data_IF_835908319978
#
_entry.id   IF_835908319978
#
_cell.length_a   1.000
_cell.length_b   1.000
_cell.length_c   1.000
_cell.angle_alpha   90.00
_cell.angle_beta   90.00
_cell.angle_gamma   90.00
#
_symmetry.space_group_name_H-M   'P 1'
#
loop_
_entity.id
_entity.type
_entity.pdbx_description
1 polymer ?
#
# COMPACT_ATOMS: atom_id res chain seq x y z
N UNK A 1 -3.72 12.62 -5.34
CA UNK A 1 -2.84 13.73 -5.92
C UNK A 1 -2.44 15.17 -5.94
N UNK A 2 -2.05 15.81 -5.75
CA UNK A 2 -2.59 17.42 -5.58
C UNK A 2 -1.56 17.54 -6.94
N UNK A 3 -2.91 18.43 -7.61
CA UNK A 3 -2.36 18.67 -8.76
C UNK A 3 -1.58 20.08 -8.78
N UNK A 4 -0.27 20.19 -9.83
CA UNK A 4 0.41 20.95 -9.65
C UNK A 4 -0.27 23.05 -9.86
N UNK A 5 -1.52 23.03 -9.78
CA UNK A 5 -2.46 23.82 -9.69
C UNK A 5 -2.16 24.41 -7.98
N UNK A 6 -2.15 23.05 -6.78
CA UNK A 6 -2.16 23.48 -5.87
C UNK A 6 -0.56 24.39 -4.97
N UNK A 7 0.13 24.16 -6.40
CA UNK A 7 1.30 25.00 -6.30
C UNK A 7 1.86 26.37 -6.52
N UNK A 8 0.66 26.67 -7.05
CA UNK A 8 0.83 28.05 -6.99
C UNK A 8 0.69 29.50 -6.03
N UNK A 9 0.28 29.02 -4.59
CA UNK A 9 0.10 29.69 -3.70
C UNK A 9 1.54 30.12 -3.26
N UNK A 10 2.17 31.17 -2.79
CA UNK A 10 3.42 31.07 -1.87
C UNK A 10 3.53 30.55 -1.22
N UNK A 11 2.22 30.68 -0.29
CA UNK A 11 1.84 30.66 0.87
C UNK A 11 2.35 28.88 1.00
N UNK A 12 1.28 28.29 0.36
CA UNK A 12 1.70 26.55 0.01
C UNK A 12 2.56 26.38 -0.24
N UNK A 13 3.66 26.90 -1.30
CA UNK A 13 4.64 25.78 -1.41
C UNK A 13 5.50 25.72 -0.23
N UNK A 14 5.46 26.51 1.03
CA UNK A 14 6.05 26.72 1.94
C UNK A 14 5.98 25.38 3.04
N UNK A 15 4.72 24.37 2.59
CA UNK A 15 4.45 23.55 2.89
C UNK A 15 5.21 22.51 2.75
N UNK A 16 6.26 21.91 1.12
CA UNK A 16 6.82 21.40 0.75
C UNK A 16 8.64 21.62 0.73
N UNK A 17 9.10 20.43 0.22
CA UNK A 17 10.57 20.55 0.44
C UNK A 17 10.80 20.99 -0.82
N UNK A 18 11.56 21.72 -0.89
CA UNK A 18 12.70 22.05 -2.55
C UNK A 18 14.22 21.26 -2.09
N UNK A 19 14.34 20.92 -3.12
CA UNK A 19 15.65 19.72 -2.79
C UNK A 19 17.05 21.38 -3.40
N UNK A 20 17.36 21.08 -2.47
CA UNK A 20 18.95 21.78 -2.27
C UNK A 20 19.87 20.90 -3.01
N UNK A 21 20.78 20.96 -3.16
CA UNK A 21 22.24 20.05 -3.68
C UNK A 21 22.74 18.49 -3.13
N UNK A 22 22.37 19.19 -1.83
CA UNK A 22 22.67 18.78 -0.30
C UNK A 22 21.63 17.41 -0.31
N UNK A 23 20.47 17.67 -0.80
CA UNK A 23 19.32 16.68 -0.69
C UNK A 23 19.27 15.31 -1.43
N UNK A 24 19.63 16.33 -3.20
CA UNK A 24 19.70 14.82 -4.13
C UNK A 24 20.91 13.67 -4.06
N UNK A 25 21.98 14.65 -3.28
CA UNK A 25 23.16 13.96 -3.49
C UNK A 25 23.24 12.90 -2.19
N UNK A 26 22.52 12.89 -0.86
CA UNK A 26 22.80 12.24 0.25
C UNK A 26 21.27 11.62 0.47
N UNK A 27 20.42 11.56 -0.01
CA UNK A 27 19.01 10.57 0.47
C UNK A 27 19.08 9.37 -0.33
N UNK A 28 18.63 8.11 0.26
CA UNK A 28 18.92 7.19 0.10
C UNK A 28 18.47 6.60 -1.04
N UNK A 29 17.12 7.02 -0.78
CA UNK A 29 15.99 6.32 -1.45
C UNK A 29 15.49 6.56 -2.78
N UNK A 30 16.24 7.73 -3.68
CA UNK A 30 15.79 7.70 -4.52
C UNK A 30 16.62 7.04 -5.80
N UNK A 31 15.81 6.48 -6.91
CA UNK A 31 16.36 5.49 -7.83
C UNK A 31 16.98 6.55 -9.03
N UNK A 32 18.21 6.11 -8.97
CA UNK A 32 18.85 6.93 -9.81
C UNK A 32 18.70 7.04 -11.34
N UNK A 33 18.54 8.04 -11.73
CA UNK A 33 17.89 8.45 -13.10
C UNK A 33 16.53 8.91 -13.07
N UNK A 34 15.67 8.83 -11.95
CA UNK A 34 14.45 9.67 -11.66
C UNK A 34 14.79 11.20 -11.23
N UNK A 35 13.88 11.80 -12.99
CA UNK A 35 13.99 13.49 -12.11
C UNK A 35 13.15 13.54 -10.94
N UNK A 36 13.92 14.73 -10.39
CA UNK A 36 13.10 15.59 -9.65
C UNK A 36 11.50 16.34 -9.86
N UNK A 37 10.58 15.72 -9.00
CA UNK A 37 9.23 16.60 -9.12
C UNK A 37 9.67 17.93 -9.66
N UNK A 38 8.90 18.23 -11.11
CA UNK A 38 9.02 19.98 -11.50
C UNK A 38 7.23 20.53 -11.48
N UNK A 39 7.24 21.41 -10.83
CA UNK A 39 6.06 21.92 -11.08
C UNK A 39 6.06 23.06 -11.45
N UNK A 40 4.90 23.45 -12.30
CA UNK A 40 5.06 24.74 -13.15
C UNK A 40 3.78 25.61 -12.32
N UNK A 41 5.23 26.63 -12.98
CA UNK A 41 4.06 27.95 -11.99
C UNK A 41 3.24 28.99 -12.87
N UNK A 42 2.64 30.21 -12.23
CA UNK A 42 2.05 30.53 -13.58
C UNK A 42 2.64 31.30 -14.35
N UNK A 43 3.89 32.09 -13.77
CA UNK A 43 5.26 32.38 -15.12
C UNK A 43 6.03 31.76 -15.60
N UNK A 44 4.77 30.60 -15.92
CA UNK A 44 5.56 29.72 -16.91
C UNK A 44 6.66 28.93 -16.26
N UNK A 45 7.78 29.43 -15.46
CA UNK A 45 8.99 28.51 -14.46
C UNK A 45 8.29 27.54 -14.31
N UNK A 46 9.45 26.67 -14.13
CA UNK A 46 9.28 25.77 -13.29
C UNK A 46 10.05 25.26 -11.94
N UNK A 47 9.67 24.70 -10.80
CA UNK A 47 10.30 24.84 -10.07
C UNK A 47 10.72 23.30 -9.37
N UNK A 48 11.83 23.31 -8.55
CA UNK A 48 12.19 21.29 -7.96
C UNK A 48 11.19 21.17 -6.70
N UNK A 49 10.47 20.27 -6.85
CA UNK A 49 10.06 19.73 -5.38
C UNK A 49 10.83 18.40 -5.22
N UNK A 50 11.01 18.22 -3.78
CA UNK A 50 11.59 16.61 -3.87
C UNK A 50 10.03 15.81 -3.49
N UNK A 51 10.04 14.60 -3.79
CA UNK A 51 9.28 13.56 -3.88
C UNK A 51 10.18 12.36 -3.47
N UNK A 52 9.44 11.55 -2.53
CA UNK A 52 9.86 10.37 -2.08
C UNK A 52 9.42 8.78 -3.01
N UNK A 53 7.91 9.27 -3.27
CA UNK A 53 7.18 7.90 -4.19
C UNK A 53 6.78 8.09 -5.31
N UNK A 54 6.15 8.66 -5.84
CA UNK A 54 5.29 8.76 -6.99
C UNK A 54 6.04 9.94 -7.71
N UNK A 55 6.28 9.44 -8.90
CA UNK A 55 6.69 10.03 -9.89
C UNK A 55 6.58 9.86 -11.75
N UNK A 56 5.74 10.34 -12.00
CA UNK A 56 5.73 10.20 -13.93
C UNK A 56 5.50 11.97 -14.53
N UNK A 57 6.14 11.32 -15.48
CA UNK A 57 5.99 12.46 -16.80
C UNK A 57 5.03 11.89 -17.37
N UNK A 58 4.06 12.77 -17.47
CA UNK A 58 3.31 12.47 -18.93
C UNK A 58 2.98 13.66 -19.68
N UNK A 59 3.20 13.24 -20.99
CA UNK A 59 3.29 14.21 -22.09
C UNK A 59 1.64 14.32 -22.81
N UNK A 60 1.47 15.42 -23.12
CA UNK A 60 0.12 15.56 -24.01
C UNK A 60 0.20 15.54 -24.90
N UNK A 61 -1.09 14.81 -25.66
CA UNK A 61 -1.21 13.84 -27.09
C UNK A 61 -1.34 15.80 -27.81
N UNK A 62 -0.83 15.90 -28.70
CA UNK A 62 -0.98 16.93 -29.50
C UNK A 62 -2.32 16.36 -30.48
N UNK A 63 -3.17 17.03 -30.64
CA UNK A 63 -4.37 16.51 -31.54
C UNK A 63 -4.15 16.88 -33.04
N UNK A 64 -4.88 15.89 -34.45
CA UNK A 64 -4.40 15.74 -35.28
C UNK A 64 -4.24 17.39 -36.17
N UNK A 65 -5.24 18.42 -35.67
CA UNK A 65 -4.78 19.86 -36.28
C UNK A 65 -3.78 20.36 -35.56
N UNK A 66 -3.27 19.99 -34.42
CA UNK A 66 -1.97 20.70 -33.95
C UNK A 66 -0.77 20.11 -34.68
N UNK A 67 -1.03 18.67 -34.75
CA UNK A 67 0.22 18.14 -35.14
C UNK A 67 0.44 18.52 -37.05
N UNK A 68 -0.86 18.72 -37.43
CA UNK A 68 -1.20 19.53 -38.80
C UNK A 68 -0.04 21.01 -38.95
N UNK A 69 -0.05 21.70 -37.90
CA UNK A 69 0.13 23.07 -37.58
C UNK A 69 1.68 22.90 -37.60
N UNK A 70 2.39 21.91 -36.59
CA UNK A 70 3.41 22.35 -35.56
C UNK A 70 4.61 21.41 -37.14
N UNK A 71 4.36 20.20 -37.64
CA UNK A 71 4.40 19.32 -38.51
C UNK A 71 4.51 19.78 -39.84
N UNK A 72 3.53 20.68 -40.65
CA UNK A 72 3.21 20.74 -42.02
C UNK A 72 2.56 19.73 -42.54
N UNK A 73 2.23 18.49 -42.06
CA UNK A 73 1.83 17.45 -42.65
C UNK A 73 -0.03 17.57 -43.07
N UNK A 74 0.02 17.01 -44.17
CA UNK A 74 -1.61 16.80 -44.87
C UNK A 74 -2.28 15.96 -43.48
N UNK A 75 -3.88 16.34 -42.91
CA UNK A 75 -4.67 15.73 -42.14
C UNK A 75 -4.68 14.01 -42.28
N UNK A 76 -4.31 12.97 -43.44
CA UNK A 76 -4.01 11.62 -43.36
C UNK A 76 -2.92 11.25 -42.89
N UNK A 77 -1.84 12.12 -43.24
CA UNK A 77 -0.32 12.11 -42.56
C UNK A 77 -0.55 12.12 -40.90
N UNK A 78 -0.80 13.15 -40.87
CA UNK A 78 -1.38 13.37 -39.14
C UNK A 78 -1.65 12.93 -38.58
N UNK A 79 -3.61 12.16 -38.80
CA UNK A 79 -3.98 11.15 -38.20
C UNK A 79 -2.95 9.83 -37.98
N UNK A 80 -2.07 9.68 -38.44
CA UNK A 80 -1.21 7.88 -39.12
C UNK A 80 -0.18 8.71 -37.88
N UNK A 81 0.44 9.78 -37.90
CA UNK A 81 1.28 10.26 -36.67
C UNK A 81 0.95 10.18 -35.44
N UNK A 82 -0.28 10.71 -35.08
CA UNK A 82 -1.29 10.56 -33.98
C UNK A 82 -0.93 9.53 -33.27
N UNK A 83 -1.84 8.80 -34.28
CA UNK A 83 -1.85 6.80 -33.78
C UNK A 83 -0.80 6.41 -33.21
N UNK A 84 0.24 6.48 -33.92
CA UNK A 84 2.03 6.04 -33.75
C UNK A 84 2.24 7.24 -32.48
N UNK A 85 2.05 7.86 -32.20
CA UNK A 85 2.34 8.99 -30.91
C UNK A 85 2.11 8.25 -29.76
N UNK A 86 0.67 8.35 -29.90
CA UNK A 86 -0.30 7.48 -28.98
C UNK A 86 0.14 6.26 -28.17
N UNK A 87 0.55 5.63 -29.16
CA UNK A 87 0.72 4.09 -29.41
C UNK A 87 2.27 4.02 -28.27
N UNK A 88 2.86 4.66 -29.16
CA UNK A 88 4.20 4.56 -28.58
C UNK A 88 4.44 5.17 -26.95
N UNK A 89 3.79 6.74 -26.73
CA UNK A 89 3.64 7.12 -25.45
C UNK A 89 2.59 6.04 -24.65
N UNK A 90 1.56 5.57 -24.49
CA UNK A 90 1.05 4.28 -23.73
C UNK A 90 2.10 2.68 -23.64
N UNK A 91 2.64 2.96 -24.58
CA UNK A 91 3.65 1.88 -24.11
C UNK A 91 4.41 2.28 -23.31
N UNK A 92 4.68 3.98 -22.66
CA UNK A 92 5.49 4.54 -21.54
C UNK A 92 7.37 4.52 -22.41
N UNK A 93 7.33 4.83 -23.79
CA UNK A 93 8.42 5.31 -24.66
C UNK A 93 8.49 6.92 -24.04
N UNK A 94 9.83 6.87 -24.37
CA UNK A 94 10.19 8.52 -24.06
C UNK A 94 10.02 9.60 -25.46
N UNK A 95 9.75 10.42 -25.84
CA UNK A 95 9.54 11.38 -27.01
C UNK A 95 10.53 11.18 -27.82
N UNK A 96 12.29 11.55 -27.01
CA UNK A 96 13.25 10.85 -28.37
C UNK A 96 13.58 9.48 -28.30
N UNK A 97 12.92 8.62 -27.76
CA UNK A 97 13.15 6.80 -28.01
C UNK A 97 11.77 6.18 -29.38
N UNK A 98 11.12 7.58 -29.41
CA UNK A 98 9.54 6.98 -30.41
C UNK A 98 10.62 7.07 -32.01
N UNK A 99 10.41 6.64 -32.78
CA UNK A 99 10.79 6.09 -34.11
C UNK A 99 10.09 6.09 -34.79
N UNK A 100 10.11 7.84 -35.69
CA UNK A 100 9.17 8.31 -36.59
C UNK A 100 9.14 7.95 -37.97
N UNK A 101 9.88 7.35 -37.94
CA UNK A 101 9.89 6.38 -39.48
C UNK A 101 9.92 7.50 -40.47
N UNK A 102 8.97 7.29 -41.56
CA UNK A 102 8.74 8.17 -42.48
C UNK A 102 8.36 9.34 -42.24
N UNK A 103 8.25 9.73 -41.06
CA UNK A 103 7.62 11.14 -40.50
C UNK A 103 9.29 11.60 -39.38
N UNK A 104 10.19 11.17 -39.76
CA UNK A 104 11.61 11.70 -39.61
C UNK A 104 12.08 13.47 -39.74
N UNK A 105 11.24 13.92 -40.75
CA UNK A 105 11.81 14.84 -41.29
C UNK A 105 10.77 16.18 -40.20
N UNK A 106 10.02 15.73 -39.63
CA UNK A 106 9.27 16.25 -38.82
C UNK A 106 9.51 16.09 -36.74
N UNK A 107 10.60 15.23 -36.48
CA UNK A 107 10.64 14.51 -35.25
C UNK A 107 11.09 15.51 -34.09
N UNK A 108 11.88 16.38 -34.38
CA UNK A 108 12.32 17.14 -33.73
C UNK A 108 11.06 18.57 -33.25
N UNK A 109 10.53 18.62 -34.20
CA UNK A 109 8.99 19.96 -33.98
C UNK A 109 8.33 19.37 -33.09
N UNK A 110 7.53 17.57 -33.11
CA UNK A 110 6.68 17.00 -32.62
C UNK A 110 7.39 17.05 -31.16
N UNK A 111 8.98 16.42 -30.73
CA UNK A 111 9.60 16.04 -29.63
C UNK A 111 9.88 17.24 -28.82
N UNK A 112 9.81 18.31 -29.60
CA UNK A 112 9.65 20.06 -28.57
C UNK A 112 8.47 20.40 -28.45
N UNK A 113 7.62 20.46 -29.02
CA UNK A 113 6.23 20.26 -28.58
C UNK A 113 5.84 19.28 -27.52
N UNK A 114 6.02 18.08 -27.40
CA UNK A 114 5.60 16.99 -26.04
C UNK A 114 6.64 17.69 -25.08
N UNK A 115 7.87 17.93 -24.94
CA UNK A 115 8.18 18.35 -24.06
C UNK A 115 8.23 19.82 -23.45
N UNK A 116 7.57 20.53 -24.43
CA UNK A 116 6.78 21.93 -24.01
C UNK A 116 5.29 21.83 -23.17
N UNK A 117 5.08 20.51 -23.18
CA UNK A 117 3.37 20.43 -23.28
C UNK A 117 3.39 19.00 -22.27
N UNK A 118 4.87 18.22 -21.27
CA UNK A 118 4.73 17.49 -20.41
C UNK A 118 4.11 18.31 -19.25
N UNK A 119 3.79 16.66 -18.34
CA UNK A 119 3.51 17.40 -16.80
C UNK A 119 3.71 15.96 -16.20
N UNK A 120 4.47 17.25 -14.88
CA UNK A 120 4.95 16.25 -13.94
C UNK A 120 3.59 15.82 -12.51
N UNK A 121 3.74 14.23 -12.84
CA UNK A 121 2.21 13.78 -12.06
C UNK A 121 3.43 13.33 -10.77
N UNK A 122 3.13 13.86 -9.55
CA UNK A 122 4.02 13.02 -8.33
C UNK A 122 3.05 13.30 -6.92
N UNK A 123 4.32 12.91 -6.06
CA UNK A 123 3.70 13.60 -4.73
C UNK A 123 4.67 13.84 -4.23
N UNK A 124 4.52 15.60 -3.69
CA UNK A 124 5.76 16.39 -3.05
C UNK A 124 5.25 15.93 -1.86
N UNK A 125 6.88 15.99 -0.89
CA UNK A 125 6.95 15.63 -0.06
C UNK A 125 6.75 16.38 1.14
N UNK A 126 5.71 16.86 2.44
CA UNK A 126 5.25 17.52 3.07
C UNK A 126 6.87 18.29 3.58
N UNK A 127 6.98 19.44 4.19
CA UNK A 127 8.07 19.60 4.92
C UNK A 127 7.86 20.04 6.07
N UNK A 128 8.02 18.92 7.28
CA UNK A 128 7.56 19.20 8.72
C UNK A 128 8.33 19.59 9.05
N UNK A 129 9.60 20.97 8.47
CA UNK A 129 9.70 21.85 10.09
C UNK A 129 9.31 23.15 9.33
N UNK A 130 8.09 23.25 8.08
CA UNK A 130 6.95 24.45 8.09
C UNK A 130 5.68 24.59 9.35
N UNK A 131 6.02 25.85 10.01
CA UNK A 131 4.61 25.83 10.21
C UNK A 131 3.43 25.52 9.65
N UNK A 132 2.74 25.58 8.82
CA UNK A 132 1.81 25.62 7.57
C UNK A 132 1.41 24.07 7.81
N UNK A 133 2.40 23.21 7.73
CA UNK A 133 2.46 21.90 7.47
C UNK A 133 1.37 21.38 9.24
N UNK A 134 1.77 22.24 9.80
CA UNK A 134 1.24 21.78 11.57
C UNK A 134 0.06 22.36 11.46
N UNK A 135 0.01 23.50 10.81
CA UNK A 135 -1.27 24.27 10.70
C UNK A 135 -2.27 22.83 10.05
N UNK A 136 -1.81 22.53 8.76
CA UNK A 136 -2.84 21.11 8.26
C UNK A 136 -3.36 20.10 8.95
N UNK A 137 -1.70 19.46 9.84
CA UNK A 137 -2.17 18.66 10.55
C UNK A 137 -3.07 18.78 11.68
N UNK A 138 -3.25 20.34 12.03
CA UNK A 138 -4.01 20.45 13.18
C UNK A 138 -5.60 20.69 12.73
N UNK A 139 -5.75 21.04 11.49
CA UNK A 139 -7.28 21.05 11.30
C UNK A 139 -7.43 19.55 10.24
N UNK A 140 -6.88 19.32 10.08
CA UNK A 140 -7.10 17.73 9.53
C UNK A 140 -7.60 16.60 10.56
N UNK A 141 -6.89 16.55 11.64
CA UNK A 141 -6.96 16.24 13.04
C UNK A 141 -8.58 15.80 13.35
N UNK A 142 -8.55 18.00 13.57
CA UNK A 142 -10.06 17.95 14.23
C UNK A 142 -11.03 17.76 12.72
N UNK A 143 -11.25 17.92 11.90
CA UNK A 143 -11.71 17.49 11.02
C UNK A 143 -12.43 15.81 10.77
N UNK A 144 -11.06 15.16 11.21
CA UNK A 144 -10.95 13.45 11.15
C UNK A 144 -11.91 13.00 12.55
N UNK A 145 -11.59 13.76 13.63
CA UNK A 145 -12.69 13.91 14.61
C UNK A 145 -13.56 14.07 15.02
N UNK A 146 -14.24 15.23 14.27
CA UNK A 146 -15.62 15.67 13.94
C UNK A 146 -16.28 14.76 12.78
N UNK A 147 -15.89 14.02 12.03
CA UNK A 147 -16.49 12.87 11.79
C UNK A 147 -16.73 11.58 12.17
N UNK A 148 -15.90 11.81 13.20
CA UNK A 148 -16.01 10.74 14.58
C UNK A 148 -15.28 9.29 14.56
N UNK A 149 -13.86 9.70 13.98
CA UNK A 149 -12.49 8.82 13.98
C UNK A 149 -12.28 8.69 15.46
N UNK A 150 -11.81 7.63 15.62
CA UNK A 150 -11.42 7.35 16.95
C UNK A 150 -9.43 6.96 16.65
N UNK A 151 -9.49 6.17 15.59
CA UNK A 151 -8.37 6.18 14.87
C UNK A 151 -7.64 6.70 13.86
N UNK A 152 -6.32 7.24 13.61
CA UNK A 152 -6.20 8.09 12.23
C UNK A 152 -4.66 6.93 12.05
N UNK A 153 -4.45 6.60 10.80
CA UNK A 153 -3.36 6.05 9.95
C UNK A 153 -2.63 6.95 9.55
N UNK A 154 -1.08 7.17 9.99
CA UNK A 154 -0.28 8.17 9.35
C UNK A 154 0.39 7.14 8.10
N UNK A 155 -0.05 7.58 6.77
CA UNK A 155 0.33 7.00 5.82
C UNK A 155 1.93 7.39 5.96
N UNK A 156 2.52 6.08 5.34
CA UNK A 156 3.91 6.30 5.11
C UNK A 156 4.95 6.82 5.88
N UNK A 157 4.62 7.03 7.30
CA UNK A 157 5.35 7.91 8.58
C UNK A 157 6.91 8.28 8.48
N UNK A 158 7.20 6.22 8.28
CA UNK A 158 8.64 6.33 8.52
C UNK A 158 9.70 7.66 7.53
N UNK A 159 9.00 7.98 6.69
CA UNK A 159 9.63 8.70 5.47
C UNK A 159 9.55 10.17 5.56
N UNK A 160 8.68 10.89 6.57
CA UNK A 160 8.63 11.94 7.06
C UNK A 160 9.10 13.07 7.37
N UNK A 161 10.24 12.43 8.17
CA UNK A 161 11.94 13.39 8.08
C UNK A 161 12.23 13.63 7.29
N UNK A 162 13.11 14.33 6.84
CA UNK A 162 13.99 14.48 5.83
C UNK A 162 15.33 15.60 6.74
N UNK A 163 16.10 14.86 6.48
CA UNK A 163 17.87 15.53 7.08
C UNK A 163 18.46 15.57 5.93
N UNK A 164 19.64 16.27 5.61
CA UNK A 164 20.29 16.96 4.87
C UNK A 164 21.70 15.42 5.22
N UNK A 165 21.92 14.47 4.19
CA UNK A 165 23.22 13.41 5.09
C UNK A 165 22.79 12.22 5.53
N UNK A 166 20.96 12.35 5.90
CA UNK A 166 20.74 11.05 6.50
C UNK A 166 20.17 10.06 4.92
N UNK A 167 19.38 9.22 5.71
CA UNK A 167 18.57 8.34 5.10
C UNK A 167 17.44 8.95 5.11
N UNK A 168 16.35 8.48 3.76
CA UNK A 168 15.16 8.71 3.64
C UNK A 168 14.16 7.77 3.79
N UNK A 169 14.29 7.03 5.15
CA UNK A 169 14.09 6.39 5.97
C UNK A 169 13.92 5.71 7.35
N UNK A 170 13.05 6.23 8.15
CA UNK A 170 13.05 5.81 9.86
C UNK A 170 14.61 6.37 10.17
N UNK A 171 14.21 7.70 10.49
CA UNK A 171 15.28 8.46 11.01
C UNK A 171 15.04 8.89 12.28
N UNK A 172 16.55 7.84 12.80
CA UNK A 172 16.20 7.95 14.71
C UNK A 172 17.40 9.26 14.87
N UNK A 173 17.12 10.21 15.82
CA UNK A 173 15.26 9.77 16.54
C UNK A 173 14.60 10.92 15.91
N UNK A 174 14.73 11.40 14.95
CA UNK A 174 14.03 12.60 14.49
C UNK A 174 12.24 11.58 13.68
N UNK A 175 12.05 10.78 13.63
CA UNK A 175 10.89 9.68 13.19
C UNK A 175 10.30 9.95 14.75
N UNK A 176 10.57 9.51 15.50
CA UNK A 176 9.93 9.19 16.64
C UNK A 176 9.44 11.09 17.59
N UNK A 177 10.62 11.82 17.70
CA UNK A 177 10.21 13.06 17.84
C UNK A 177 8.56 13.70 16.76
N UNK A 178 9.16 13.50 15.51
CA UNK A 178 7.75 13.93 14.99
C UNK A 178 6.76 13.07 14.96
N UNK A 179 6.57 11.54 15.53
CA UNK A 179 5.34 10.64 16.12
C UNK A 179 5.08 11.43 17.50
N UNK A 180 5.52 11.81 18.31
CA UNK A 180 5.32 12.73 19.79
C UNK A 180 5.03 13.79 19.49
N UNK A 181 5.15 14.28 18.31
CA UNK A 181 4.71 16.06 18.23
C UNK A 181 3.10 15.68 17.99
N UNK A 182 3.12 14.73 16.74
CA UNK A 182 1.80 14.69 16.01
C UNK A 182 0.48 13.78 16.74
N UNK A 183 1.47 12.92 18.02
CA UNK A 183 0.24 12.68 19.41
C UNK A 183 0.32 13.90 19.63
N UNK A 184 0.20 14.62 20.57
CA UNK A 184 0.25 15.98 21.24
C UNK A 184 -1.16 16.52 20.38
N UNK A 185 -0.80 16.60 19.15
CA UNK A 185 -2.25 17.34 18.44
C UNK A 185 -3.26 16.33 18.38
N UNK A 186 -3.54 15.01 18.33
CA UNK A 186 -4.18 13.87 18.55
C UNK A 186 -5.09 13.91 19.77
N UNK A 187 -3.68 13.66 20.46
CA UNK A 187 -4.47 13.71 21.93
C UNK A 187 -5.68 14.95 22.19
N UNK A 188 -5.37 16.27 21.46
CA UNK A 188 -6.37 17.09 22.18
C UNK A 188 -7.74 16.69 21.47
N UNK A 189 -7.92 15.48 20.64
CA UNK A 189 -9.28 15.75 19.72
C UNK A 189 -9.09 14.06 20.34
N UNK A 190 -8.82 13.27 21.35
CA UNK A 190 -8.84 12.24 21.67
C UNK A 190 -8.96 11.16 20.18
N UNK A 191 -7.65 11.69 19.29
CA UNK A 191 -7.37 10.18 18.58
C UNK A 191 -6.13 9.25 19.34
N UNK A 192 -6.76 8.13 18.47
CA UNK A 192 -5.48 7.34 18.44
C UNK A 192 -4.70 7.03 17.12
N UNK A 193 -3.14 7.32 17.29
CA UNK A 193 -2.40 6.86 16.09
C UNK A 193 -2.16 5.65 15.60
N UNK A 194 -1.99 5.26 14.37
CA UNK A 194 -1.37 4.19 14.04
C UNK A 194 -0.68 4.26 12.76
N UNK A 195 0.86 4.89 12.91
CA UNK A 195 1.88 4.97 12.23
C UNK A 195 2.08 3.61 11.60
N UNK A 196 1.93 3.88 10.03
CA UNK A 196 2.26 2.58 9.11
C UNK A 196 4.13 2.80 8.84
N UNK A 197 4.49 1.72 9.42
CA UNK A 197 6.28 1.75 9.36
C UNK A 197 6.24 0.00 8.49
N UNK A 198 6.58 -0.15 7.26
CA UNK A 198 7.13 -1.36 6.89
C UNK A 198 8.58 -1.35 7.19
N UNK A 199 8.48 -3.34 8.32
CA UNK A 199 10.33 -3.57 8.23
C UNK A 199 10.13 -4.69 8.65
N UNK A 200 11.18 -5.17 8.65
CA UNK A 200 11.08 -6.85 8.86
C UNK A 200 10.87 -7.49 10.30
N UNK A 201 10.78 -8.66 10.88
CA UNK A 201 10.45 -9.24 11.91
C UNK A 201 11.99 -8.96 12.90
N UNK A 202 12.86 -9.20 11.91
CA UNK A 202 14.38 -8.80 12.39
C UNK A 202 14.70 -7.57 13.29
N UNK A 203 14.20 -6.60 12.30
CA UNK A 203 14.41 -5.00 13.23
C UNK A 203 13.68 -4.76 13.77
N UNK A 204 12.87 -5.56 14.77
CA UNK A 204 11.80 -5.46 15.75
C UNK A 204 11.35 -4.16 15.60
N UNK A 205 11.09 -3.07 14.92
CA UNK A 205 10.27 -1.80 14.51
C UNK A 205 9.20 -1.64 15.50
N UNK A 206 8.34 -3.03 14.78
CA UNK A 206 7.23 -3.33 15.50
C UNK A 206 6.72 -3.26 16.96
N UNK A 207 7.97 -3.56 17.59
CA UNK A 207 8.27 -3.54 19.18
C UNK A 207 8.48 -2.29 19.60
N UNK A 208 9.65 -1.65 19.12
CA UNK A 208 9.85 -0.07 19.27
C UNK A 208 7.84 0.54 18.92
N UNK A 209 7.41 0.66 18.01
CA UNK A 209 6.22 0.97 18.17
C UNK A 209 5.33 0.66 19.51
N UNK A 210 5.40 -0.44 19.89
CA UNK A 210 4.26 -0.72 20.39
C UNK A 210 4.60 -0.09 22.09
N UNK A 211 6.17 -0.61 22.32
CA UNK A 211 6.74 0.33 23.72
C UNK A 211 6.58 1.86 23.84
N UNK A 212 6.20 2.31 22.64
CA UNK A 212 5.95 3.74 22.93
C UNK A 212 4.43 3.86 22.67
N UNK A 213 3.59 2.55 22.56
CA UNK A 213 2.09 2.96 23.54
C UNK A 213 1.73 3.38 21.85
N UNK A 214 2.11 2.91 20.58
CA UNK A 214 1.17 2.87 19.49
C UNK A 214 0.55 1.48 19.70
N UNK A 215 -0.38 1.65 18.79
CA UNK A 215 -0.83 0.82 17.90
C UNK A 215 -0.31 0.17 16.67
N UNK A 216 0.66 -0.87 16.18
CA UNK A 216 1.25 -0.78 15.05
C UNK A 216 0.03 -2.06 14.02
N UNK A 217 0.82 -2.24 12.64
CA UNK A 217 0.24 -2.87 11.75
C UNK A 217 1.03 -4.37 11.91
N UNK A 218 -0.04 -5.04 11.85
CA UNK A 218 0.21 -6.73 11.73
C UNK A 218 0.86 -7.20 10.79
N UNK A 219 1.82 -6.71 9.72
CA UNK A 219 2.49 -6.62 8.41
C UNK A 219 2.84 -8.47 8.10
N UNK A 220 2.97 -9.57 9.39
CA UNK A 220 3.69 -10.33 9.11
C UNK A 220 1.99 -11.54 9.05
N UNK A 221 1.18 -11.03 9.85
CA UNK A 221 -0.27 -12.07 9.94
C UNK A 221 -0.51 -11.94 8.21
N UNK A 222 -0.49 -11.83 7.60
CA UNK A 222 -0.89 -12.19 5.92
C UNK A 222 -0.23 -13.62 5.27
N UNK A 223 1.34 -13.14 5.02
CA UNK A 223 1.98 -14.15 5.26
C UNK A 223 2.12 -15.42 5.80
N UNK A 224 1.70 -15.07 7.40
CA UNK A 224 2.17 -16.08 8.19
C UNK A 224 0.50 -17.54 8.09
N UNK A 225 -0.49 -16.59 8.17
CA UNK A 225 -1.87 -17.32 7.25
C UNK A 225 -1.29 -18.13 6.40
N UNK A 226 -1.20 -17.57 5.27
CA UNK A 226 -0.80 -17.88 4.01
C UNK A 226 0.26 -19.27 3.96
N UNK A 227 1.42 -18.82 4.77
CA UNK A 227 2.04 -20.46 5.00
C UNK A 227 1.30 -21.37 5.64
N UNK A 228 1.02 -20.53 7.13
CA UNK A 228 0.08 -21.94 7.63
C UNK A 228 -0.82 -23.55 6.76
N UNK A 229 -1.50 -22.66 6.01
CA UNK A 229 -2.71 -23.47 5.05
C UNK A 229 -1.80 -23.90 3.82
N UNK A 230 -0.29 -23.00 3.42
CA UNK A 230 -0.38 -23.94 2.12
C UNK A 230 1.06 -24.91 2.62
N UNK A 231 1.89 -24.80 3.69
CA UNK A 231 2.02 -25.50 4.37
C UNK A 231 1.84 -26.65 5.62
N UNK A 232 0.65 -26.19 6.15
CA UNK A 232 -0.18 -26.98 7.08
C UNK A 232 0.83 -27.02 8.40
N UNK A 233 1.09 -25.94 8.85
CA UNK A 233 2.12 -25.92 9.63
C UNK A 233 1.67 -24.59 10.59
N UNK A 234 0.59 -24.97 11.64
CA UNK A 234 0.47 -23.66 12.41
C UNK A 234 1.23 -22.89 13.46
N UNK A 235 2.69 -23.49 13.56
CA UNK A 235 3.64 -23.44 14.80
C UNK A 235 4.04 -21.41 14.87
N UNK A 236 4.26 -21.41 13.93
CA UNK A 236 4.36 -19.67 13.20
C UNK A 236 3.82 -18.85 13.81
N UNK A 237 1.83 -19.11 13.73
CA UNK A 237 1.25 -18.55 13.98
C UNK A 237 0.73 -18.22 15.47
N UNK A 238 0.66 -19.66 16.16
CA UNK A 238 0.74 -19.59 17.59
C UNK A 238 2.49 -19.34 18.54
N UNK A 239 3.31 -18.84 17.70
CA UNK A 239 4.34 -18.46 18.35
C UNK A 239 4.52 -17.01 18.24
N UNK A 240 3.87 -16.21 16.88
CA UNK A 240 3.41 -15.37 16.98
C UNK A 240 1.49 -14.85 17.72
N UNK A 241 1.32 -15.03 18.12
CA UNK A 241 -0.02 -15.17 18.77
C UNK A 241 0.47 -14.60 20.22
N UNK A 242 1.47 -16.08 20.70
CA UNK A 242 2.11 -15.77 22.38
C UNK A 242 2.74 -14.54 21.61
N UNK A 243 3.46 -14.02 20.92
CA UNK A 243 4.87 -12.57 21.43
C UNK A 243 3.61 -12.06 21.60
N UNK A 244 2.76 -11.65 20.66
CA UNK A 244 1.77 -10.62 20.83
C UNK A 244 1.26 -10.20 22.00
N UNK A 245 0.90 -11.08 22.82
CA UNK A 245 0.25 -11.77 24.10
C UNK A 245 1.86 -11.07 25.22
N UNK A 246 2.50 -11.87 25.27
CA UNK A 246 3.44 -12.05 25.89
C UNK A 246 4.17 -10.49 26.09
N UNK A 247 4.03 -9.55 25.21
CA UNK A 247 4.80 -7.98 24.66
C UNK A 247 3.98 -7.21 25.17
N UNK A 248 2.55 -7.86 25.06
CA UNK A 248 1.33 -6.61 25.32
C UNK A 248 1.22 -6.22 23.65
N UNK A 249 1.45 -6.25 22.80
CA UNK A 249 1.17 -5.77 21.27
C UNK A 249 0.06 -5.72 21.11
N UNK A 250 -0.24 -4.62 20.53
CA UNK A 250 -1.92 -4.15 20.47
C UNK A 250 -1.89 -3.85 18.54
N UNK A 251 -2.35 -5.00 18.00
CA UNK A 251 -2.42 -4.79 16.31
C UNK A 251 -2.97 -4.24 15.83
N UNK A 252 -3.49 -3.68 14.35
CA UNK A 252 -4.08 -3.93 13.67
C UNK A 252 -4.19 -5.05 12.22
N UNK A 253 -5.20 -5.99 12.31
CA UNK A 253 -4.36 -6.84 12.10
C UNK A 253 -4.87 -7.44 10.48
N UNK A 254 -4.49 -7.84 9.32
CA UNK A 254 -5.51 -7.79 8.18
C UNK A 254 -5.02 -9.05 6.92
N UNK A 255 -5.46 -9.41 6.08
CA UNK A 255 -4.98 -10.44 5.62
C UNK A 255 -4.60 -10.08 3.84
N UNK A 256 -5.29 -9.37 3.12
CA UNK A 256 -4.87 -8.61 2.23
C UNK A 256 -5.20 -6.95 2.21
N UNK A 257 -4.81 -6.01 1.41
CA UNK A 257 -4.63 -4.87 1.16
C UNK A 257 -4.86 -4.09 0.29
N UNK A 258 -4.56 -2.61 -0.05
CA UNK A 258 -4.54 -1.90 -1.57
C UNK A 258 -3.14 -1.79 -2.03
N UNK A 259 -2.69 -2.63 -1.02
CA UNK A 259 -1.18 -2.90 -1.64
C UNK A 259 -0.42 -3.70 -1.94
N UNK A 260 -1.13 -4.87 -1.23
CA UNK A 260 -0.65 -6.22 -1.78
C UNK A 260 -0.23 -7.68 -0.21
N UNK A 261 -0.11 -8.30 -0.65
CA UNK A 261 0.67 -9.29 0.92
C UNK A 261 1.71 -8.68 0.73
N UNK A 262 2.69 -8.29 1.95
CA UNK A 262 4.09 -8.47 2.37
C UNK A 262 4.21 -9.15 2.84
N UNK A 263 5.10 -9.85 2.18
CA UNK A 263 6.21 -11.12 2.77
C UNK A 263 7.56 -11.02 2.91
N UNK A 264 8.23 -9.72 2.23
CA UNK A 264 9.32 -9.28 3.11
C UNK A 264 9.55 -9.28 4.85
N UNK A 265 8.63 -8.74 5.28
CA UNK A 265 8.00 -8.38 6.78
C UNK A 265 8.64 -9.69 7.26
N UNK A 266 7.93 -10.75 6.73
CA UNK A 266 8.06 -12.14 7.77
C UNK A 266 9.95 -12.76 7.37
N UNK A 267 10.80 -11.48 6.81
CA UNK A 267 12.22 -12.10 7.12
C UNK A 267 12.64 -12.27 8.66
N UNK A 268 13.45 -13.06 8.98
CA UNK A 268 13.49 -12.83 10.58
C UNK A 268 12.61 -14.57 11.34
N UNK A 269 11.03 -14.32 10.68
CA UNK A 269 10.10 -14.75 11.60
C UNK A 269 10.33 -16.52 10.69
N UNK A 270 10.16 -16.17 9.27
CA UNK A 270 10.31 -17.52 8.75
C UNK A 270 11.55 -17.61 8.01
N UNK A 271 11.46 -18.80 7.67
CA UNK A 271 13.04 -19.38 6.77
C UNK A 271 12.61 -18.82 5.64
N UNK A 272 14.07 -18.40 5.11
CA UNK A 272 14.11 -17.63 3.49
C UNK A 272 13.34 -18.59 2.80
N UNK A 273 13.41 -20.12 2.92
CA UNK A 273 13.31 -20.96 1.96
C UNK A 273 11.51 -21.33 1.91
N UNK A 274 10.89 -20.79 2.92
CA UNK A 274 9.59 -20.73 2.96
C UNK A 274 8.31 -19.24 2.28
N UNK A 275 9.37 -18.05 2.57
CA UNK A 275 9.28 -16.76 1.83
C UNK A 275 9.15 -16.82 0.66
N UNK A 276 10.05 -17.38 -0.22
CA UNK A 276 10.25 -17.80 -1.58
C UNK A 276 9.52 -18.45 -1.95
N UNK A 277 9.03 -19.98 -1.51
CA UNK A 277 8.29 -20.47 -1.86
C UNK A 277 6.73 -20.12 -1.82
N UNK A 278 6.29 -19.12 -0.88
CA UNK A 278 5.04 -18.44 -1.21
C UNK A 278 5.14 -17.17 -1.73
N UNK A 279 6.20 -16.63 -2.08
CA UNK A 279 6.41 -15.69 -2.90
C UNK A 279 5.78 -16.71 -4.56
N UNK A 280 6.80 -17.23 -5.25
CA UNK A 280 6.30 -18.62 -6.11
C UNK A 280 4.62 -18.95 -6.02
N UNK A 281 4.04 -19.70 -5.13
CA UNK A 281 3.06 -19.67 -5.12
C UNK A 281 2.27 -18.68 -5.20
N UNK A 282 1.97 -17.68 -5.00
CA UNK A 282 1.19 -16.89 -5.33
C UNK A 282 1.58 -15.63 -6.77
N UNK A 283 2.79 -16.11 -6.97
CA UNK A 283 3.12 -15.98 -8.67
C UNK A 283 2.15 -16.64 -9.45
N UNK A 284 2.45 -18.02 -9.13
CA UNK A 284 2.07 -18.78 -10.38
C UNK A 284 0.26 -19.05 -10.33
N UNK A 285 -0.59 -18.27 -9.13
CA UNK A 285 -1.56 -18.05 -8.68
C UNK A 285 -2.09 -17.01 -9.72
N UNK A 286 -1.17 -15.88 -10.16
CA UNK A 286 -1.42 -14.98 -11.37
C UNK A 286 -1.12 -13.27 -10.71
N UNK A 287 -0.08 -13.48 -9.33
CA UNK A 287 0.21 -12.49 -8.47
C UNK A 287 1.16 -11.94 -9.48
N UNK A 288 1.78 -10.94 -9.00
CA UNK A 288 2.73 -9.90 -9.36
C UNK A 288 3.66 -9.45 -8.19
N UNK A 289 4.95 -9.54 -8.95
CA UNK A 289 6.15 -9.00 -7.80
C UNK A 289 6.62 -7.50 -8.01
N UNK A 290 6.98 -6.94 -7.12
CA UNK A 290 7.58 -5.96 -7.30
C UNK A 290 8.60 -5.67 -6.72
N UNK A 291 9.75 -5.63 -7.69
CA UNK A 291 11.34 -5.31 -6.72
C UNK A 291 11.50 -4.38 -6.27
N UNK A 292 12.19 -4.13 -5.41
CA UNK A 292 12.63 -3.09 -4.34
C UNK A 292 13.32 -2.57 -5.10
N UNK A 293 12.84 -1.15 -5.12
CA UNK A 293 14.04 0.19 -5.53
C UNK A 293 14.45 -0.33 -6.79
N UNK A 294 14.25 -1.50 -7.92
CA UNK A 294 14.99 -1.47 -8.98
C UNK A 294 16.68 -2.78 -8.73
N UNK A 295 16.18 -3.40 -7.54
CA UNK A 295 17.08 -4.19 -7.20
C UNK A 295 16.53 -5.65 -7.49
N UNK A 296 17.29 -6.12 -8.32
CA UNK A 296 16.75 -7.53 -8.73
C UNK A 296 16.98 -8.18 -7.40
N UNK A 297 15.72 -9.00 -7.52
CA UNK A 297 15.36 -10.44 -6.25
C UNK A 297 15.18 -9.74 -5.06
N UNK A 298 14.82 -8.48 -4.63
CA UNK A 298 14.54 -8.11 -3.68
C UNK A 298 13.26 -8.04 -3.28
N UNK A 299 12.15 -8.63 -3.48
CA UNK A 299 10.58 -8.65 -3.12
C UNK A 299 9.99 -7.45 -2.57
N UNK A 300 9.52 -6.74 -2.15
CA UNK A 300 8.95 -5.99 -1.36
C UNK A 300 7.50 -6.72 -0.99
N UNK A 301 6.52 -7.10 -1.56
CA UNK A 301 4.90 -7.32 -1.61
C UNK A 301 4.93 -8.01 -3.07
N UNK A 302 4.01 -8.83 -2.66
CA UNK A 302 3.17 -10.20 -3.80
C UNK A 302 1.99 -9.16 -4.23
N UNK A 303 1.58 -8.40 -5.47
CA UNK A 303 0.44 -7.76 -5.17
C UNK A 303 -0.59 -9.05 -6.27
N UNK A 304 -1.36 -9.14 -4.93
CA UNK A 304 -2.73 -10.12 -5.76
C UNK A 304 -3.78 -9.91 -4.52
N UNK A 305 -5.60 -10.29 -4.88
CA UNK A 305 -6.23 -10.26 -3.85
C UNK A 305 -5.80 -11.81 -3.23
N UNK A 306 -5.97 -11.42 -1.78
CA UNK A 306 -5.79 -12.48 -0.89
C UNK A 306 -6.21 -13.73 -1.46
N UNK A 307 -7.92 -13.39 -1.92
CA UNK A 307 -8.80 -14.89 -2.51
C UNK A 307 -7.52 -15.24 -3.90
N UNK A 308 -7.64 -14.74 -4.57
CA UNK A 308 -6.32 -15.29 -5.54
C UNK A 308 -5.19 -16.23 -5.23
N UNK A 309 -4.69 -15.22 -4.20
CA UNK A 309 -3.36 -15.72 -3.10
C UNK A 309 -3.69 -17.38 -2.71
N UNK A 310 -4.74 -17.58 -2.39
CA UNK A 310 -5.33 -18.44 -1.54
C UNK A 310 -5.83 -20.07 -2.70
N UNK A 311 -5.77 -19.60 -4.43
CA UNK A 311 -5.86 -19.97 -4.70
C UNK A 311 -7.76 -20.33 -6.26
N UNK A 312 -8.04 -19.01 -5.12
CA UNK A 312 -9.50 -18.43 -5.59
C UNK A 312 -10.46 -20.26 -4.50
N UNK A 313 -9.85 -20.33 -3.82
CA UNK A 313 -10.34 -20.93 -2.66
C UNK A 313 -11.52 -20.98 -1.50
N UNK A 314 -12.66 -21.03 -1.62
CA UNK A 314 -13.68 -20.58 -0.73
C UNK A 314 -13.17 -21.24 0.52
N UNK A 315 -13.35 -22.39 1.02
CA UNK A 315 -12.73 -23.18 2.23
C UNK A 315 -11.28 -21.87 2.75
N UNK A 316 -10.61 -22.42 1.97
CA UNK A 316 -9.28 -21.77 2.45
C UNK A 316 -9.61 -20.12 2.66
N UNK A 317 -10.33 -19.73 1.95
CA UNK A 317 -10.54 -17.91 2.22
C UNK A 317 -10.83 -18.04 3.48
N UNK A 318 -12.25 -18.61 4.12
CA UNK A 318 -13.22 -19.00 5.11
C UNK A 318 -12.47 -19.06 6.45
N UNK A 319 -11.12 -20.38 5.96
CA UNK A 319 -10.52 -20.75 6.83
C UNK A 319 -9.46 -19.48 7.48
N UNK A 320 -8.70 -18.94 6.26
CA UNK A 320 -7.97 -17.43 6.75
C UNK A 320 -8.84 -16.18 6.95
N UNK A 321 -9.81 -16.50 6.89
CA UNK A 321 -10.63 -15.34 7.80
C UNK A 321 -11.45 -15.60 8.96
N UNK A 322 -11.20 -17.12 9.54
CA UNK A 322 -11.48 -17.47 10.94
C UNK A 322 -10.28 -17.22 11.75
N UNK A 323 -9.15 -17.46 11.09
CA UNK A 323 -8.18 -17.47 11.58
C UNK A 323 -7.78 -16.14 12.27
N UNK A 324 -8.13 -15.09 11.13
CA UNK A 324 -7.57 -13.72 11.35
C UNK A 324 -8.06 -12.65 12.74
N UNK A 325 -9.73 -13.24 12.40
CA UNK A 325 -11.05 -12.93 13.35
C UNK A 325 -10.47 -13.62 14.70
N UNK A 326 -9.87 -14.72 14.92
CA UNK A 326 -9.65 -14.78 16.11
C UNK A 326 -7.85 -14.52 16.72
N UNK A 327 -7.30 -14.43 16.11
CA UNK A 327 -5.85 -13.48 16.45
C UNK A 327 -5.49 -12.34 16.60
N UNK A 328 -4.94 -12.29 17.91
CA UNK A 328 -5.09 -10.89 18.65
C UNK A 328 -5.10 -9.82 17.88
N UNK A 329 -5.38 -8.69 18.07
CA UNK A 329 -5.49 -7.63 17.32
C UNK A 329 -7.00 -7.00 17.29
N UNK A 330 -6.82 -5.94 15.99
CA UNK A 330 -8.22 -5.67 15.97
C UNK A 330 -8.86 -5.62 14.02
N UNK A 331 -9.17 -6.22 14.03
CA UNK A 331 -8.81 -7.22 12.16
C UNK A 331 -9.55 -6.01 11.69
N UNK A 332 -8.74 -5.76 10.30
CA UNK A 332 -8.84 -5.13 9.46
C UNK A 332 -9.54 -5.92 7.90
N UNK A 333 -10.40 -5.26 7.58
CA UNK A 333 -11.46 -5.94 6.04
C UNK A 333 -10.83 -5.40 5.12
N UNK A 334 -10.14 -5.81 3.81
CA UNK A 334 -10.31 -5.68 2.70
C UNK A 334 -11.65 -5.45 1.83
N UNK A 335 -12.25 -5.03 0.97
CA UNK A 335 -13.23 -5.10 0.57
C UNK A 335 -13.21 -5.99 -0.27
N UNK A 336 -12.14 -6.20 -0.96
CA UNK A 336 -11.96 -7.17 -2.24
C UNK A 336 -11.61 -8.73 -1.50
N UNK A 337 -11.45 -8.69 -0.27
CA UNK A 337 -10.99 -10.03 0.17
C UNK A 337 -12.54 -10.46 0.53
N UNK A 338 -13.24 -9.35 1.25
CA UNK A 338 -14.64 -9.69 1.75
C UNK A 338 -15.78 -10.40 0.86
N UNK A 339 -15.36 -9.88 -0.32
CA UNK A 339 -16.36 -9.96 -1.63
C UNK A 339 -15.69 -11.41 -2.18
N UNK A 340 -14.82 -12.14 -2.02
CA UNK A 340 -14.00 -13.08 -2.52
C UNK A 340 -13.51 -12.98 -4.01
N UNK A 341 -13.34 -11.17 -4.19
CA UNK A 341 -12.61 -10.81 -5.48
C UNK A 341 -11.32 -11.63 -6.26
N UNK A 342 -11.57 -11.70 -7.32
CA UNK A 342 -10.25 -12.20 -7.67
C UNK A 342 -9.22 -11.26 -8.58
N UNK A 343 -7.98 -11.71 -8.45
CA UNK A 343 -6.93 -10.82 -9.59
C UNK A 343 -7.55 -9.78 -10.85
N UNK A 344 -7.48 -8.71 -10.84
CA UNK A 344 -7.33 -7.85 -12.27
C UNK A 344 -6.84 -7.67 -13.19
N UNK A 345 -6.67 -8.63 -14.12
CA UNK A 345 -5.61 -8.64 -15.01
C UNK A 345 -5.63 -7.09 -16.34
N UNK A 346 -6.79 -7.37 -16.34
CA UNK A 346 -7.33 -6.19 -17.08
C UNK A 346 -6.86 -4.96 -16.97
N UNK A 347 -7.42 -4.70 -15.49
CA UNK A 347 -6.88 -3.00 -14.94
C UNK A 347 -5.56 -3.29 -14.86
N UNK A 348 -4.57 -4.09 -14.75
CA UNK A 348 -3.06 -4.00 -14.83
C UNK A 348 -2.54 -3.44 -16.11
N UNK A 349 -3.30 -4.37 -17.18
CA UNK A 349 -3.05 -3.79 -18.81
C UNK A 349 -3.41 -2.78 -18.78
N UNK A 350 -4.59 -1.98 -18.44
CA UNK A 350 -5.23 -0.87 -19.00
C UNK A 350 -4.15 0.82 -18.34
N UNK A 351 -4.00 -0.01 -16.88
CA UNK A 351 -2.92 1.22 -16.31
C UNK A 351 -1.58 1.26 -16.77
N UNK A 352 -1.24 0.48 -17.60
CA UNK A 352 0.46 0.29 -18.17
C UNK A 352 1.37 -0.16 -17.11
N UNK A 353 2.09 0.69 -17.72
CA UNK A 353 3.59 0.70 -16.88
C UNK A 353 3.93 1.26 -15.50
N UNK A 354 4.14 0.14 -14.14
CA UNK A 354 3.72 0.71 -13.00
C UNK A 354 2.46 0.32 -12.29
N UNK A 355 1.55 0.11 -13.62
CA UNK A 355 0.15 -0.89 -12.76
C UNK A 355 -0.07 -1.71 -11.77
N UNK A 356 1.07 -2.66 -11.51
CA UNK A 356 0.90 -3.71 -10.68
C UNK A 356 0.09 -3.86 -9.78
N UNK A 357 -0.41 -2.88 -8.75
CA UNK A 357 -1.59 -2.37 -7.99
C UNK A 357 -2.41 -2.45 -8.50
N UNK A 358 -2.94 -2.32 -9.65
CA UNK A 358 -4.35 -2.19 -10.11
C UNK A 358 -5.30 -4.00 -9.75
N UNK A 359 -4.03 -4.66 -9.35
CA UNK A 359 -4.29 -6.53 -9.57
C UNK A 359 -5.62 -6.39 -8.18
N UNK A 360 -5.60 -5.63 -7.27
CA UNK A 360 -6.15 -5.62 -6.05
C UNK A 360 -6.93 -4.61 -5.70
N UNK A 361 -7.19 -3.58 -6.88
CA UNK A 361 -8.12 -2.43 -6.54
C UNK A 361 -9.38 -2.24 -7.53
N UNK A 362 -9.96 -2.95 -7.92
CA UNK A 362 -11.06 -3.47 -8.66
C UNK A 362 -11.61 -2.37 -8.24
N UNK A 363 -12.61 -1.63 -8.57
CA UNK A 363 -13.83 -0.67 -8.20
C UNK A 363 -14.87 -1.56 -8.14
N UNK A 364 -15.43 -1.79 -7.59
CA UNK A 364 -16.84 -2.87 -7.23
C UNK A 364 -18.19 -1.85 -7.28
N UNK A 365 -18.47 -2.11 -8.63
CA UNK A 365 -19.78 -1.17 -8.91
C UNK A 365 -21.33 -2.14 -7.71
N UNK A 366 -22.64 -1.75 -7.93
CA UNK A 366 -23.45 -1.93 -6.93
C UNK A 366 -23.97 -3.08 -7.22
N UNK A 367 -24.18 -3.70 -8.45
CA UNK A 367 -24.31 -4.83 -9.19
C UNK A 367 -23.56 -6.25 -8.81
N UNK A 368 -22.24 -5.89 -9.15
CA UNK A 368 -20.77 -6.41 -8.58
C UNK A 368 -20.97 -6.73 -7.19
N UNK A 369 -21.01 -6.00 -6.71
CA UNK A 369 -21.40 -5.87 -4.86
C UNK A 369 -22.90 -6.82 -4.68
N UNK A 370 -23.68 -6.68 -4.95
CA UNK A 370 -25.35 -7.57 -4.88
C UNK A 370 -24.76 -8.80 -5.51
N UNK A 371 -24.21 -9.27 -6.58
CA UNK A 371 -23.90 -10.41 -6.97
C UNK A 371 -22.81 -10.99 -6.27
N UNK A 372 -22.11 -10.67 -5.56
CA UNK A 372 -21.12 -10.82 -4.75
C UNK A 372 -21.36 -11.69 -3.26
N UNK A 373 -22.77 -10.52 -3.02
CA UNK A 373 -23.29 -11.10 -1.62
C UNK A 373 -24.15 -12.05 -1.80
N UNK A 374 -24.17 -12.91 -2.76
CA UNK A 374 -25.34 -13.97 -3.27
C UNK A 374 -24.44 -15.15 -2.44
N UNK A 375 -23.10 -15.21 -2.56
CA UNK A 375 -22.14 -16.46 -2.83
C UNK A 375 -22.34 -16.61 -0.79
N UNK A 376 -22.11 -17.70 -0.95
CA UNK A 376 -21.89 -18.42 0.34
C UNK A 376 -20.66 -18.52 1.18
N UNK A 377 -19.27 -18.12 0.41
CA UNK A 377 -18.01 -17.34 1.31
C UNK A 377 -18.25 -15.91 1.76
N UNK A 378 -19.15 -15.22 0.99
CA UNK A 378 -19.18 -14.08 0.69
C UNK A 378 -19.81 -14.10 2.67
N UNK A 379 -21.30 -14.48 2.57
CA UNK A 379 -22.11 -14.40 3.33
C UNK A 379 -21.70 -15.27 4.79
N UNK A 380 -21.14 -16.27 4.68
CA UNK A 380 -20.08 -16.89 5.83
C UNK A 380 -19.04 -15.86 6.33
N UNK A 381 -18.47 -15.32 5.55
CA UNK A 381 -17.90 -13.94 5.95
C UNK A 381 -18.26 -13.06 7.14
N UNK A 382 -19.40 -12.41 6.35
CA UNK A 382 -20.23 -11.85 6.89
C UNK A 382 -20.27 -11.97 8.34
N UNK A 383 -21.25 -13.14 8.55
CA UNK A 383 -21.51 -13.94 9.64
C UNK A 383 -20.23 -13.85 11.18
N UNK A 384 -18.90 -14.36 10.53
CA UNK A 384 -17.71 -14.31 11.09
C UNK A 384 -17.04 -12.62 11.42
N UNK A 385 -17.66 -12.01 11.01
CA UNK A 385 -17.52 -10.68 11.39
C UNK A 385 -18.49 -10.22 12.07
N UNK A 386 -19.66 -10.16 12.21
CA UNK A 386 -21.44 -10.44 12.86
C UNK A 386 -20.57 -10.94 14.49
N UNK A 387 -19.85 -12.10 14.25
CA UNK A 387 -19.56 -12.75 15.60
C UNK A 387 -18.50 -12.26 16.14
N UNK A 388 -17.43 -12.17 15.03
CA UNK A 388 -16.64 -11.23 15.86
C UNK A 388 -16.72 -9.91 16.64
N UNK A 389 -18.12 -9.05 16.14
CA UNK A 389 -18.32 -7.93 16.60
C UNK A 389 -19.12 -7.97 18.11
N UNK A 390 -20.15 -9.05 17.87
CA UNK A 390 -21.15 -9.40 18.77
C UNK A 390 -20.83 -10.19 20.07
N UNK A 391 -19.75 -11.47 20.15
CA UNK A 391 -19.38 -12.02 21.01
C UNK A 391 -18.85 -11.54 22.45
N UNK A 392 -18.93 -11.57 23.12
CA UNK A 392 -18.52 -10.89 24.37
C UNK A 392 -17.18 -11.42 24.59
N UNK A 393 -16.95 -12.60 24.72
CA UNK A 393 -15.76 -13.35 25.04
C UNK A 393 -14.57 -11.73 24.05
N UNK A 394 -14.34 -11.17 22.98
CA UNK A 394 -14.07 -10.60 22.30
C UNK A 394 -13.36 -9.27 22.83
N UNK A 395 -13.28 -8.91 23.65
CA UNK A 395 -13.36 -8.15 25.28
C UNK A 395 -12.03 -7.28 24.72
N UNK A 396 -11.00 -6.46 24.68
CA UNK A 396 -9.91 -5.58 24.93
C UNK A 396 -8.72 -6.50 25.81
N UNK A 397 -9.60 -6.84 27.18
CA UNK A 397 -9.02 -7.18 28.47
C UNK A 397 -9.25 -8.80 28.80
N UNK A 398 -9.49 -9.29 27.20
CA UNK A 398 -9.84 -11.03 27.26
C UNK A 398 -8.19 -11.69 26.98
N UNK A 399 -8.41 -13.16 28.06
CA UNK A 399 -7.34 -13.74 28.14
C UNK A 399 -7.48 -14.50 26.70
N UNK A 400 -6.47 -14.29 25.79
CA UNK A 400 -5.95 -15.22 24.37
C UNK A 400 -4.98 -16.29 24.94
N UNK A 401 -5.62 -17.51 24.44
CA UNK A 401 -4.55 -18.78 24.53
C UNK A 401 -4.51 -19.46 22.85
N UNK A 402 -3.49 -19.64 22.77
CA UNK A 402 -3.23 -19.95 21.49
C UNK A 402 -2.58 -21.26 21.68
N UNK A 403 -2.54 -22.94 20.79
CA UNK A 403 -2.32 -23.97 21.28
C UNK A 403 -1.82 -24.31 19.52
N UNK A 404 -0.97 -24.80 18.96
CA UNK A 404 -0.92 -25.89 17.75
C UNK A 404 -0.41 -27.46 18.19
N UNK A 405 -1.42 -28.22 17.98
CA UNK A 405 -1.13 -29.78 17.71
C UNK A 405 -1.73 -30.11 16.25
N UNK A 406 -0.64 -30.59 15.71
CA UNK A 406 -0.77 -30.98 14.35
C UNK A 406 -1.91 -31.83 14.41
N UNK A 407 -2.94 -31.91 13.10
CA UNK A 407 -2.74 -30.51 12.24
C UNK A 407 -4.23 -29.42 12.55
N UNK A 408 -3.87 -29.48 13.74
CA UNK A 408 -5.20 -28.20 14.39
C UNK A 408 -4.69 -27.31 15.34
N UNK A 409 -4.88 -26.10 14.67
CA UNK A 409 -4.70 -24.76 15.31
C UNK A 409 -5.99 -24.29 16.23
N UNK A 410 -5.73 -23.79 17.51
CA UNK A 410 -6.37 -23.71 18.29
C UNK A 410 -6.37 -22.29 19.15
N UNK A 411 -7.55 -21.40 19.21
CA UNK A 411 -7.13 -19.70 19.21
C UNK A 411 -8.30 -19.44 20.32
N UNK A 412 -8.52 -19.33 21.80
CA UNK A 412 -9.41 -19.49 22.91
C UNK A 412 -9.13 -18.02 23.10
N UNK A 413 -10.86 -17.13 23.25
CA UNK A 413 -10.60 -16.17 23.96
C UNK A 413 -11.42 -16.18 25.14
N UNK A 414 -11.37 -15.83 26.29
CA UNK A 414 -12.03 -15.41 27.35
C UNK A 414 -11.90 -14.50 27.92
N UNK A 415 -13.41 -13.91 28.52
CA UNK A 415 -13.34 -12.66 28.96
C UNK A 415 -14.72 -12.93 30.40
N UNK A 416 -14.50 -12.81 31.66
CA UNK A 416 -15.06 -13.11 33.02
C UNK A 416 -15.72 -14.65 32.68
N UNK A 417 -17.15 -14.43 32.29
CA UNK A 417 -17.97 -15.83 32.12
C UNK A 417 -18.07 -16.42 30.31
N UNK A 418 -17.66 -15.74 29.74
CA UNK A 418 -17.64 -16.14 27.94
C UNK A 418 -16.17 -16.48 27.57
N UNK A 419 -16.76 -17.44 27.25
CA UNK A 419 -15.34 -17.65 26.09
C UNK A 419 -15.86 -18.43 24.76
N UNK A 420 -14.91 -18.42 24.00
CA UNK A 420 -15.18 -18.84 22.36
C UNK A 420 -13.82 -19.37 22.00
N UNK A 421 -13.82 -20.26 21.15
CA UNK A 421 -12.60 -21.22 20.55
C UNK A 421 -13.28 -21.50 19.19
N UNK A 422 -11.85 -21.43 18.39
CA UNK A 422 -11.35 -21.42 16.96
C UNK A 422 -10.58 -22.87 16.91
N UNK A 423 -10.92 -23.64 16.23
CA UNK A 423 -10.43 -25.08 16.08
C UNK A 423 -10.18 -24.98 14.05
N UNK A 424 -8.86 -24.43 13.86
CA UNK A 424 -8.50 -24.96 12.50
C UNK A 424 -8.00 -26.03 12.16
N UNK A 425 -8.58 -26.52 11.51
CA UNK A 425 -7.73 -28.34 10.94
C UNK A 425 -6.97 -27.73 9.49
N UNK A 426 -5.99 -27.64 9.42
CA UNK A 426 -4.80 -27.34 8.53
C UNK A 426 -4.73 -28.11 7.20
N UNK A 427 -5.15 -29.21 7.51
CA UNK A 427 -4.96 -30.63 6.67
C UNK A 427 -6.11 -30.10 6.10
N UNK A 428 -7.47 -30.32 6.33
CA UNK A 428 -8.85 -30.05 5.88
C UNK A 428 -9.34 -29.04 4.74
N UNK A 429 -8.26 -27.89 5.42
CA UNK A 429 -8.89 -26.79 5.27
C UNK A 429 -10.57 -26.39 5.78
N UNK A 430 -10.84 -26.58 7.07
CA UNK A 430 -11.47 -25.85 7.45
C UNK A 430 -11.87 -26.20 9.53
N UNK A 431 -12.49 -25.21 10.05
CA UNK A 431 -12.27 -25.08 11.00
C UNK A 431 -14.07 -25.30 11.77
N UNK A 432 -13.80 -25.32 13.12
CA UNK A 432 -14.82 -24.97 14.11
C UNK A 432 -14.77 -23.60 15.03
N UNK A 433 -15.94 -23.42 15.67
CA UNK A 433 -15.97 -22.46 16.25
C UNK A 433 -16.71 -23.02 17.86
N UNK A 434 -16.37 -23.28 18.90
CA UNK A 434 -17.26 -23.36 19.93
C UNK A 434 -17.15 -22.78 21.41
#
# INVERSE_FOLDING_TARGET
PIKSSAASDVYKRQGYIQPEAKYLEKMFFRKPGLPILMARMPDGTEEPYWNTFYQQVDYLRPTVQQLMQISGLQYSAAVRLHSMLAAALNAGQKPDEINFGKYAACKSVVINWLEEHREYLGQMDLNIKSPIVWEFYRNTLQTLAGYGASIVRLDAFAYAPKEPGEKNFLNDPATWELLDKVKVLADEYGLQLLPEIHASYSEKIYQTVADKGYMTYDFFLPGLVLDAIENKDGSYLAAWADELRDHQIHTVNMLGCHDGIPLLDLKGLLPEERIQSLIGTVVARGGMVKDLHGQKNIYYQVNATYYSALGADDDKMLLARAIQLFMPGKPQVWYLDLFAGKNDVEAVRHAGAGGHKEINRTNLNAEQINTALQRDVVQRQLDLLRLRKTHPAFHSDAEITTTWSAPVLSICWKHGADMIALRADLVKDKFEIQ
#
